data_IF_070293358696
#
_entry.id   IF_070293358696
#
_cell.length_a   1.000
_cell.length_b   1.000
_cell.length_c   1.000
_cell.angle_alpha   90.00
_cell.angle_beta   90.00
_cell.angle_gamma   90.00
#
_symmetry.space_group_name_H-M   'P 1'
#
loop_
_entity.id
_entity.type
_entity.pdbx_description
1 polymer ?
#
# COMPACT_ATOMS: atom_id res chain seq x y z
N UNK A 1 35.99 -21.49 38.10
CA UNK A 1 35.21 -22.13 37.39
C UNK A 1 34.39 -21.15 36.73
N UNK A 2 35.19 -20.09 35.52
CA UNK A 2 34.61 -18.92 35.48
C UNK A 2 34.41 -18.93 33.78
N UNK A 3 34.65 -19.73 32.99
CA UNK A 3 34.35 -20.74 31.63
C UNK A 3 32.84 -21.03 31.17
N UNK A 4 31.97 -20.74 31.82
CA UNK A 4 30.46 -21.44 31.36
C UNK A 4 29.62 -20.08 31.48
N UNK A 5 29.85 -19.07 31.85
CA UNK A 5 28.84 -17.91 31.55
C UNK A 5 28.74 -17.23 30.45
N UNK A 6 29.75 -17.73 29.56
CA UNK A 6 29.91 -17.00 28.20
C UNK A 6 29.16 -17.42 26.84
N UNK A 7 28.54 -18.38 26.99
CA UNK A 7 27.92 -19.16 25.78
C UNK A 7 26.16 -18.42 25.93
N UNK A 8 25.73 -18.16 26.91
CA UNK A 8 24.63 -17.50 27.08
C UNK A 8 24.24 -16.26 26.52
N UNK A 9 25.15 -15.51 25.91
CA UNK A 9 25.13 -13.67 25.51
C UNK A 9 25.21 -14.03 24.07
N UNK A 10 24.44 -14.93 22.86
CA UNK A 10 24.71 -14.39 22.02
C UNK A 10 23.30 -15.18 20.88
N UNK A 11 22.01 -15.06 21.30
CA UNK A 11 21.19 -15.36 20.62
C UNK A 11 19.46 -15.23 20.36
N UNK A 12 20.24 -13.32 20.87
CA UNK A 12 19.06 -12.44 20.96
C UNK A 12 19.02 -11.84 19.44
N UNK A 13 19.06 -12.77 18.66
CA UNK A 13 18.53 -12.51 16.72
C UNK A 13 17.19 -11.91 17.10
N UNK A 14 17.26 -10.43 16.81
CA UNK A 14 15.86 -9.81 16.73
C UNK A 14 15.29 -10.45 15.40
N UNK A 15 14.41 -11.18 15.64
CA UNK A 15 13.57 -11.68 14.49
C UNK A 15 12.93 -10.21 14.58
N UNK A 16 12.98 -9.51 13.55
CA UNK A 16 12.24 -8.33 13.21
C UNK A 16 11.00 -8.99 12.04
N UNK A 17 10.04 -9.26 12.91
CA UNK A 17 8.84 -10.06 12.12
C UNK A 17 8.22 -8.41 11.29
N UNK A 18 8.09 -8.59 10.13
CA UNK A 18 7.54 -7.32 9.81
C UNK A 18 6.09 -7.40 9.96
N UNK A 19 5.72 -6.52 10.92
CA UNK A 19 4.33 -6.98 11.37
C UNK A 19 3.41 -5.69 10.72
N UNK A 20 2.37 -5.76 10.07
CA UNK A 20 1.21 -5.18 9.81
C UNK A 20 1.34 -3.49 10.26
N UNK A 21 1.10 -2.63 9.25
CA UNK A 21 1.09 -1.38 10.32
C UNK A 21 0.04 -0.76 10.79
N UNK A 22 -1.20 -2.00 11.10
CA UNK A 22 -2.53 -1.35 11.69
C UNK A 22 -2.33 -2.46 12.97
N UNK A 23 -3.17 -1.59 13.87
CA UNK A 23 -3.12 -2.63 15.04
C UNK A 23 -3.97 -3.84 15.31
N UNK A 24 -3.65 -4.71 16.11
CA UNK A 24 -3.57 -6.04 15.92
C UNK A 24 -4.64 -6.44 15.98
N UNK A 25 -5.58 -5.75 16.97
CA UNK A 25 -7.04 -5.87 17.19
C UNK A 25 -8.34 -5.99 16.20
N UNK A 26 -7.43 -5.59 14.98
CA UNK A 26 -8.20 -4.80 14.28
C UNK A 26 -7.88 -6.04 12.93
N UNK A 27 -6.38 -6.31 12.34
CA UNK A 27 -5.88 -7.34 11.76
C UNK A 27 -6.38 -8.87 12.17
N UNK A 28 -6.67 -8.70 13.00
CA UNK A 28 -6.78 -10.35 13.77
C UNK A 28 -8.57 -11.14 12.73
N UNK A 29 -9.19 -9.77 12.55
CA UNK A 29 -10.70 -10.31 11.40
C UNK A 29 -10.33 -10.29 10.08
N UNK A 30 -9.18 -10.03 9.96
CA UNK A 30 -8.64 -9.80 8.41
C UNK A 30 -9.04 -11.11 7.89
N UNK A 31 -9.80 -11.29 6.63
CA UNK A 31 -9.33 -12.67 5.68
C UNK A 31 -8.58 -12.49 4.84
N UNK A 32 -7.47 -12.85 5.25
CA UNK A 32 -6.18 -13.04 4.53
C UNK A 32 -5.64 -13.72 3.31
N UNK A 33 -6.44 -14.69 3.03
CA UNK A 33 -6.49 -15.56 1.93
C UNK A 33 -7.59 -14.58 0.75
N UNK A 34 -8.45 -13.67 1.06
CA UNK A 34 -9.37 -13.10 0.31
C UNK A 34 -8.79 -12.11 -0.60
N UNK A 35 -8.20 -12.49 -2.04
CA UNK A 35 -7.67 -11.80 -3.22
C UNK A 35 -8.74 -10.66 -3.66
N UNK A 36 -7.62 -9.70 -4.05
CA UNK A 36 -9.00 -8.67 -4.99
C UNK A 36 -9.36 -9.86 -6.30
N UNK A 37 -8.74 -10.12 -6.47
CA UNK A 37 -9.06 -11.15 -8.06
C UNK A 37 -10.71 -12.19 -7.58
N UNK A 38 -10.38 -12.97 -6.20
CA UNK A 38 -11.84 -13.65 -6.08
C UNK A 38 -13.11 -12.44 -5.37
N UNK A 39 -12.67 -11.20 -5.00
CA UNK A 39 -13.66 -9.78 -4.97
C UNK A 39 -14.46 -9.69 -6.02
N UNK A 40 -13.60 -9.74 -7.12
CA UNK A 40 -14.11 -8.94 -8.41
C UNK A 40 -15.02 -10.44 -9.34
N UNK A 41 -14.73 -12.08 -8.35
CA UNK A 41 -15.32 -13.31 -9.31
C UNK A 41 -16.83 -13.20 -8.94
N UNK A 42 -16.83 -12.84 -7.74
CA UNK A 42 -18.05 -12.99 -6.82
C UNK A 42 -17.97 -11.93 -5.40
N UNK A 43 -18.74 -10.57 -5.84
CA UNK A 43 -18.66 -9.51 -5.05
C UNK A 43 -19.93 -9.66 -3.77
N UNK A 44 -20.86 -10.24 -4.11
CA UNK A 44 -22.04 -10.50 -3.30
C UNK A 44 -21.39 -11.24 -1.89
N UNK A 45 -20.85 -12.20 -2.30
CA UNK A 45 -20.36 -13.41 -1.44
C UNK A 45 -19.73 -12.50 -0.33
N UNK A 46 -18.76 -11.70 -0.91
CA UNK A 46 -17.25 -11.14 -0.03
C UNK A 46 -17.76 -9.73 0.50
N UNK A 47 -19.01 -9.27 0.31
CA UNK A 47 -19.87 -8.13 1.37
C UNK A 47 -20.01 -8.01 2.76
N UNK A 48 -18.87 -6.95 3.33
CA UNK A 48 -19.17 -7.16 4.35
C UNK A 48 -17.38 -7.94 4.87
N UNK A 49 -17.20 -8.03 4.06
CA UNK A 49 -15.26 -8.95 4.83
C UNK A 49 -14.60 -8.19 5.28
N UNK A 50 -13.87 -8.10 6.11
CA UNK A 50 -12.52 -7.37 6.57
C UNK A 50 -11.11 -7.74 5.65
N UNK A 51 -10.71 -6.89 4.99
CA UNK A 51 -9.54 -6.76 3.92
C UNK A 51 -8.69 -6.13 4.21
N UNK A 52 -7.07 -6.49 4.05
CA UNK A 52 -6.09 -5.83 3.42
C UNK A 52 -5.66 -5.51 2.61
N UNK A 53 -5.68 -4.92 2.02
CA UNK A 53 -5.41 -4.60 0.26
C UNK A 53 -4.72 -3.23 -0.23
N UNK A 54 -4.17 -3.22 -1.04
CA UNK A 54 -2.78 -2.02 -1.35
C UNK A 54 -2.35 -2.14 -2.75
N UNK A 55 -1.94 -1.18 -2.66
CA UNK A 55 -1.15 -0.89 -4.13
C UNK A 55 -0.83 0.47 -4.63
N UNK A 56 -0.70 0.88 -5.96
CA UNK A 56 -0.53 2.22 -6.55
C UNK A 56 -1.34 3.02 -6.72
N UNK A 57 -1.43 4.67 -6.12
CA UNK A 57 -2.85 5.33 -6.19
C UNK A 57 -2.72 5.87 -7.80
N UNK A 58 -3.80 5.53 -8.32
CA UNK A 58 -4.34 6.02 -9.48
C UNK A 58 -4.60 7.41 -9.39
N UNK A 59 -5.27 7.51 -8.68
CA UNK A 59 -6.29 8.98 -8.50
C UNK A 59 -6.99 8.88 -7.14
N UNK A 60 -7.27 10.31 -6.31
CA UNK A 60 -7.25 10.87 -5.54
C UNK A 60 -8.36 11.71 -5.40
N UNK A 61 -9.50 11.89 -5.36
CA UNK A 61 -10.50 12.41 -5.87
C UNK A 61 -11.57 12.76 -4.30
N UNK A 62 -11.25 13.59 -3.70
CA UNK A 62 -11.74 14.57 -2.41
C UNK A 62 -13.47 14.60 -2.90
N UNK A 63 -14.61 14.20 -1.88
CA UNK A 63 -16.09 14.68 -2.23
C UNK A 63 -16.49 15.26 -0.92
N UNK A 64 -17.55 16.08 -0.82
CA UNK A 64 -18.36 16.16 0.60
C UNK A 64 -18.49 15.51 1.22
N UNK A 65 -17.46 15.30 3.21
CA UNK A 65 -17.24 13.98 3.65
C UNK A 65 -16.50 13.35 3.62
N UNK A 66 -16.00 13.10 2.41
CA UNK A 66 -15.22 11.33 2.26
C UNK A 66 -14.26 11.82 1.09
N UNK A 67 -13.54 10.72 0.70
CA UNK A 67 -12.36 10.63 -0.16
C UNK A 67 -12.19 9.84 -0.90
N UNK A 68 -12.53 9.36 -2.06
CA UNK A 68 -12.03 8.66 -3.00
C UNK A 68 -11.04 8.30 -3.28
N UNK A 69 -10.71 7.03 -3.78
CA UNK A 69 -8.44 6.83 -3.87
C UNK A 69 -9.02 5.65 -4.87
N UNK A 70 -8.76 5.62 -5.98
CA UNK A 70 -8.58 4.81 -7.26
C UNK A 70 -7.30 4.50 -7.20
N UNK A 71 -7.11 2.77 -6.94
CA UNK A 71 -5.91 2.16 -6.27
C UNK A 71 -5.70 0.95 -7.82
N UNK A 72 -4.01 0.77 -8.03
CA UNK A 72 -3.72 -0.11 -8.63
C UNK A 72 -3.48 -0.78 -7.89
N UNK A 73 -4.21 -2.36 -7.66
CA UNK A 73 -3.53 -3.66 -6.59
C UNK A 73 -1.85 -3.84 -7.09
N UNK A 74 -1.20 -4.08 -5.75
CA UNK A 74 -0.02 -4.49 -5.96
C UNK A 74 -0.51 -6.08 -4.74
N UNK A 75 0.95 -6.87 -4.98
CA UNK A 75 0.91 -7.91 -4.12
C UNK A 75 1.55 -7.04 -2.99
N UNK A 76 0.76 -7.55 -1.75
CA UNK A 76 1.44 -7.53 -0.07
C UNK A 76 2.60 -8.10 0.27
N UNK A 77 3.85 -7.02 0.50
CA UNK A 77 5.09 -8.15 0.95
C UNK A 77 4.49 -8.34 2.58
N UNK A 78 6.11 -8.18 3.29
CA UNK A 78 5.98 -8.29 4.48
C UNK A 78 6.05 -7.15 5.35
N UNK A 79 4.94 -6.99 6.32
CA UNK A 79 4.41 -5.83 6.65
C UNK A 79 3.34 -5.20 5.89
N UNK A 80 2.60 -5.50 5.42
CA UNK A 80 1.38 -5.43 4.00
C UNK A 80 1.92 -4.19 2.84
N UNK A 81 3.04 -3.89 3.04
CA UNK A 81 3.55 -3.19 2.18
C UNK A 81 3.47 -3.44 0.67
N UNK A 82 2.96 -2.94 -0.43
CA UNK A 82 2.74 -2.66 -1.42
C UNK A 82 4.62 -3.42 -2.30
N UNK A 83 4.29 -4.44 -2.68
CA UNK A 83 5.62 -4.75 -3.61
C UNK A 83 5.54 -3.87 -4.79
N UNK A 84 7.04 -3.64 -5.18
CA UNK A 84 7.21 -3.16 -6.67
C UNK A 84 7.13 -4.09 -7.74
N UNK A 85 6.73 -3.74 -9.02
CA UNK A 85 6.30 -4.52 -10.14
C UNK A 85 5.28 -3.99 -11.19
N UNK A 86 5.57 -4.91 -12.44
CA UNK A 86 4.63 -4.25 -13.04
C UNK A 86 3.04 -5.56 -12.56
N UNK A 87 3.22 -6.50 -12.10
CA UNK A 87 1.82 -7.60 -12.14
C UNK A 87 0.55 -6.20 -11.27
N UNK A 88 -0.41 -6.61 -11.71
CA UNK A 88 -1.99 -6.14 -10.69
C UNK A 88 -2.61 -7.62 -10.93
N UNK A 89 -2.78 -7.29 -9.57
CA UNK A 89 -4.56 -7.95 -9.90
C UNK A 89 -6.15 -7.43 -10.29
N UNK A 90 -5.88 -5.83 -10.64
CA UNK A 90 -6.61 -4.71 -11.06
C UNK A 90 -6.75 -3.65 -10.53
N UNK A 91 -7.82 -3.07 -10.50
CA UNK A 91 -8.45 -1.91 -9.89
C UNK A 91 -9.49 -2.02 -9.19
N UNK A 92 -9.68 -1.18 -7.67
CA UNK A 92 -10.31 -1.13 -6.62
C UNK A 92 -10.53 0.36 -6.36
N UNK A 93 -11.67 0.53 -5.62
CA UNK A 93 -11.68 1.81 -5.22
C UNK A 93 -11.78 1.46 -3.96
N UNK A 94 -11.14 2.72 -2.89
CA UNK A 94 -11.42 3.15 -1.72
C UNK A 94 -12.18 4.47 -1.34
N UNK A 95 -13.21 4.21 -0.78
CA UNK A 95 -13.87 5.13 0.09
C UNK A 95 -13.33 5.58 1.72
N UNK A 96 -12.26 6.59 1.90
CA UNK A 96 -12.04 7.46 3.25
C UNK A 96 -13.07 8.40 4.40
N UNK A 97 -13.48 7.91 5.25
CA UNK A 97 -13.76 9.06 5.92
C UNK A 97 -13.28 10.21 6.16
N UNK A 98 -14.24 11.84 5.56
CA UNK A 98 -13.08 12.77 5.66
C UNK A 98 -12.10 13.28 4.83
N UNK A 99 -11.71 13.89 4.56
CA UNK A 99 -10.77 14.96 3.58
C UNK A 99 -9.93 14.02 3.87
N UNK A 100 -8.89 13.86 2.41
CA UNK A 100 -7.60 13.23 1.89
C UNK A 100 -6.93 14.67 1.42
N UNK A 101 -6.04 14.52 1.32
CA UNK A 101 -5.42 15.84 0.01
C UNK A 101 -4.56 15.13 -1.13
N UNK A 102 -5.27 15.48 -2.10
CA UNK A 102 -4.42 14.77 -3.18
C UNK A 102 -3.17 15.11 -3.67
N UNK A 103 -2.41 16.20 -3.27
CA UNK A 103 -1.31 16.35 -2.63
C UNK A 103 -0.55 15.44 -2.02
N UNK A 104 -0.64 15.31 -0.90
CA UNK A 104 -0.55 14.10 0.08
C UNK A 104 -0.28 12.91 -0.32
N UNK A 105 -1.67 12.32 -0.39
CA UNK A 105 -2.21 11.25 -1.93
C UNK A 105 -2.11 11.41 -2.83
N UNK A 106 -0.93 11.34 -3.04
CA UNK A 106 -0.80 11.76 -4.73
C UNK A 106 -0.79 10.48 -6.02
N UNK A 107 -1.08 10.59 -6.87
CA UNK A 107 -0.28 9.69 -7.97
C UNK A 107 0.93 8.84 -7.98
N UNK A 108 0.65 7.20 -8.33
CA UNK A 108 2.30 7.04 -7.58
C UNK A 108 2.55 6.77 -6.32
N UNK A 109 2.02 7.15 -5.57
CA UNK A 109 1.99 6.46 -3.66
C UNK A 109 1.66 5.64 -3.53
N UNK A 110 2.12 4.38 -2.47
CA UNK A 110 2.11 3.24 -2.24
C UNK A 110 1.22 3.48 -0.94
N UNK A 111 -0.14 2.84 -1.05
CA UNK A 111 -1.26 2.90 0.03
C UNK A 111 -1.92 1.58 0.44
N UNK A 112 -1.80 1.27 1.70
CA UNK A 112 -2.08 -0.29 2.38
C UNK A 112 -3.45 0.47 2.74
N UNK A 113 -4.52 -0.73 2.73
CA UNK A 113 -6.05 0.00 3.48
C UNK A 113 -6.54 -1.58 4.18
N UNK A 114 -6.64 -1.10 5.46
CA UNK A 114 -7.51 -1.84 6.07
C UNK A 114 -8.97 -1.64 6.00
N UNK A 115 -9.75 -2.01 5.92
CA UNK A 115 -11.06 -1.94 5.51
C UNK A 115 -12.30 -3.13 5.39
N UNK A 116 -13.62 -2.66 4.84
CA UNK A 116 -15.14 -3.55 4.50
C UNK A 116 -15.27 -3.82 3.28
N UNK A 117 -15.41 -4.80 2.57
CA UNK A 117 -15.52 -4.95 1.44
C UNK A 117 -17.55 -4.12 1.10
N UNK A 118 -17.18 -3.46 0.65
CA UNK A 118 -18.44 -2.47 0.73
C UNK A 118 -19.72 -2.68 -0.24
N UNK A 119 -18.94 -3.29 -1.66
CA UNK A 119 -19.94 -3.86 -2.85
C UNK A 119 -19.22 -3.81 -4.04
N UNK A 120 -19.66 -3.28 -5.43
CA UNK A 120 -18.90 -2.60 -6.70
C UNK A 120 -19.22 -1.29 -7.25
N UNK A 121 -18.72 -0.81 -7.71
CA UNK A 121 -19.04 0.47 -8.74
C UNK A 121 -18.70 0.48 -10.40
N UNK A 122 -19.43 -0.03 -11.48
CA UNK A 122 -19.60 -0.18 -12.42
C UNK A 122 -18.94 1.58 -12.83
N UNK A 123 -17.69 1.46 -13.48
CA UNK A 123 -16.80 2.76 -14.35
C UNK A 123 -16.38 2.61 -15.86
N UNK A 124 -15.95 3.22 -16.45
CA UNK A 124 -15.31 3.18 -17.74
C UNK A 124 -13.26 2.81 -17.05
N UNK A 125 -12.76 2.78 -17.29
CA UNK A 125 -11.44 2.84 -17.76
C UNK A 125 -10.65 2.98 -18.74
N UNK A 126 -10.84 4.47 -19.33
CA UNK A 126 -10.71 4.80 -20.81
C UNK A 126 -12.23 4.32 -21.36
N UNK A 127 -12.46 3.48 -22.51
CA UNK A 127 -13.50 3.14 -23.42
C UNK A 127 -14.09 1.85 -22.94
N UNK A 128 -13.32 1.36 -22.05
CA UNK A 128 -13.46 0.01 -21.75
C UNK A 128 -14.26 -0.09 -20.27
N UNK A 129 -15.59 -1.31 -19.92
CA UNK A 129 -16.37 -0.74 -18.95
C UNK A 129 -15.70 -1.69 -17.97
N UNK A 130 -15.92 -1.72 -16.47
CA UNK A 130 -14.93 -1.96 -15.57
C UNK A 130 -15.86 -1.88 -14.21
N UNK A 131 -15.60 -3.01 -13.75
CA UNK A 131 -16.07 -3.29 -12.46
C UNK A 131 -14.90 -3.18 -11.26
N UNK A 132 -15.25 -2.04 -10.33
CA UNK A 132 -14.14 -1.54 -9.27
C UNK A 132 -14.80 -2.55 -8.18
N UNK A 133 -14.06 -3.31 -7.12
CA UNK A 133 -14.80 -3.34 -6.05
C UNK A 133 -14.52 -2.02 -5.29
N UNK A 134 -15.66 -1.86 -4.21
CA UNK A 134 -15.28 -0.68 -3.67
C UNK A 134 -14.91 -1.38 -1.93
N UNK A 135 -14.13 -0.52 -1.52
CA UNK A 135 -13.55 -1.04 -0.26
C UNK A 135 -13.80 0.34 0.80
N UNK A 136 -14.90 0.03 1.84
CA UNK A 136 -14.74 0.85 2.95
C UNK A 136 -13.44 1.39 3.64
N UNK A 137 -12.79 2.55 3.89
CA UNK A 137 -11.48 2.30 4.28
C UNK A 137 -11.64 2.11 6.03
N UNK A 138 -11.31 1.71 6.88
CA UNK A 138 -10.99 1.82 8.23
C UNK A 138 -10.04 2.42 8.72
N UNK A 139 -9.08 1.77 8.60
CA UNK A 139 -7.50 2.33 8.23
C UNK A 139 -6.41 2.80 7.25
N UNK A 140 -6.09 3.69 6.95
CA UNK A 140 -5.21 3.40 5.87
C UNK A 140 -3.57 3.94 6.17
N UNK A 141 -2.82 3.47 5.07
CA UNK A 141 -0.94 3.39 5.56
C UNK A 141 -0.81 3.91 4.08
N UNK A 142 -0.37 5.65 4.20
CA UNK A 142 0.63 6.24 3.25
C UNK A 142 1.74 5.43 3.38
N UNK A 143 3.04 5.08 2.60
CA UNK A 143 4.22 4.88 2.81
C UNK A 143 4.79 5.99 2.31
N UNK A 144 6.22 6.05 3.18
CA UNK A 144 7.43 7.51 2.83
C UNK A 144 6.90 7.07 0.92
N UNK A 145 7.68 8.44 0.58
CA UNK A 145 8.02 8.25 -0.71
C UNK A 145 9.80 7.75 -0.64
N UNK A 146 9.89 6.70 -1.18
CA UNK A 146 11.67 6.19 -0.86
C UNK A 146 12.01 7.08 -1.87
N UNK A 147 12.63 8.34 -1.95
CA UNK A 147 13.57 9.13 -2.37
C UNK A 147 14.70 7.52 -3.13
N UNK A 148 14.83 8.64 -4.21
CA UNK A 148 16.40 8.09 -5.09
C UNK A 148 17.27 7.48 -3.77
N UNK A 149 17.75 6.36 -3.30
CA UNK A 149 19.11 6.07 -2.64
C UNK A 149 20.10 7.28 -2.94
N UNK A 150 19.83 8.06 -2.40
CA UNK A 150 21.30 9.17 -2.22
C UNK A 150 22.35 8.36 -1.13
N UNK A 151 22.73 7.02 -1.22
CA UNK A 151 23.27 6.32 -0.29
C UNK A 151 24.30 6.01 -1.09
N UNK A 152 25.55 7.03 -0.82
CA UNK A 152 26.63 7.48 -1.33
C UNK A 152 27.17 8.14 -1.62
N UNK A 153 28.04 9.14 -0.42
CA UNK A 153 29.13 10.12 -0.94
C UNK A 153 29.28 10.83 -2.23
N UNK A 154 27.81 11.71 -2.82
CA UNK A 154 28.18 12.64 -3.83
C UNK A 154 28.70 13.62 -3.10
N UNK A 155 29.93 14.31 -3.22
CA UNK A 155 30.45 15.51 -2.31
C UNK A 155 29.22 16.44 -3.16
N UNK A 156 29.39 17.82 -2.59
CA UNK A 156 28.49 18.80 -2.80
C UNK A 156 29.04 18.91 -4.50
N UNK A 157 28.17 19.46 -5.78
CA UNK A 157 28.59 19.66 -6.68
C UNK A 157 29.01 20.85 -6.54
N UNK A 158 29.97 21.27 -7.05
CA UNK A 158 30.06 22.72 -7.16
C UNK A 158 29.22 23.82 -7.92
N UNK A 159 28.89 25.06 -7.48
CA UNK A 159 27.75 25.78 -8.65
C UNK A 159 28.01 26.28 -10.18
N UNK A 160 29.36 25.47 -10.27
CA UNK A 160 29.74 26.08 -11.40
C UNK A 160 30.19 24.55 -12.32
N UNK A 161 29.15 23.18 -11.93
CA UNK A 161 29.45 22.26 -12.31
C UNK A 161 28.63 21.81 -14.04
N UNK A 162 29.19 21.79 -14.77
CA UNK A 162 28.09 22.12 -16.21
C UNK A 162 27.55 20.89 -16.20
N UNK A 163 25.91 20.93 -16.51
CA UNK A 163 25.20 20.48 -17.11
C UNK A 163 25.18 19.40 -17.80
N UNK A 164 25.89 18.10 -17.86
CA UNK A 164 26.22 17.22 -18.50
C UNK A 164 24.51 17.23 -19.18
N UNK A 165 24.50 16.94 -21.04
CA UNK A 165 23.27 16.47 -21.54
C UNK A 165 23.08 15.11 -21.19
N UNK A 166 22.18 15.00 -21.11
CA UNK A 166 21.35 13.03 -20.35
C UNK A 166 21.94 12.49 -22.32
N UNK A 167 22.70 11.36 -21.80
CA UNK A 167 23.04 10.52 -23.19
C UNK A 167 21.60 9.97 -23.77
N UNK A 168 21.74 10.05 -24.91
CA UNK A 168 20.28 10.07 -25.70
C UNK A 168 20.45 8.85 -26.11
#
# INVERSE_FOLDING_TARGET
MRRLVVLVALAGLGAGCASSPFPEDLTRTVNRSLSLAEIRADPPAHMGEHVILGGDIIKTTPKPGDTEIEILARKLGGGDAPERGDGSAGRFLVRTAGFLDPAIYARGRRLTVLGTVAGTEERSVGDVGYVYPVIRAERVKLWPVEGPWVGGDYPPVPLDTPILPYPR
#
